data_IF_279102332938
#
_entry.id   IF_279102332938
#
_cell.length_a   1.000
_cell.length_b   1.000
_cell.length_c   1.000
_cell.angle_alpha   90.00
_cell.angle_beta   90.00
_cell.angle_gamma   90.00
#
_symmetry.space_group_name_H-M   'P 1'
#
loop_
_entity.id
_entity.type
_entity.pdbx_description
1 polymer ?
#
# COMPACT_ATOMS: atom_id res chain seq x y z
N UNK A 1 12.00 -2.40 17.05
CA UNK A 1 11.96 -3.18 16.28
C UNK A 1 10.60 -3.51 16.13
N UNK A 2 10.29 -4.40 14.63
CA UNK A 2 8.84 -4.80 14.87
C UNK A 2 8.32 -5.61 15.63
N UNK A 3 7.56 -5.97 16.43
CA UNK A 3 7.13 -6.97 17.49
C UNK A 3 5.62 -7.27 16.71
N UNK A 4 5.17 -8.51 17.45
CA UNK A 4 4.11 -9.10 17.25
C UNK A 4 2.76 -8.18 16.94
N UNK A 5 2.62 -7.32 17.65
CA UNK A 5 1.61 -6.30 17.25
C UNK A 5 1.28 -5.09 16.33
N UNK A 6 2.96 -5.16 15.36
CA UNK A 6 3.45 -4.87 14.23
C UNK A 6 3.21 -5.57 13.48
N UNK A 7 3.07 -6.76 13.45
CA UNK A 7 3.13 -7.63 12.41
C UNK A 7 1.21 -8.01 12.01
N UNK A 8 0.07 -7.64 13.93
CA UNK A 8 -1.11 -8.16 12.99
C UNK A 8 -1.11 -6.49 12.48
N UNK A 9 -0.60 -5.61 12.43
CA UNK A 9 -1.16 -3.78 11.70
C UNK A 9 -0.83 -4.40 10.04
N UNK A 10 0.32 -4.65 9.79
CA UNK A 10 0.72 -5.34 8.41
C UNK A 10 -0.54 -6.85 7.85
N UNK A 11 -0.91 -7.32 8.49
CA UNK A 11 -2.20 -8.53 8.17
C UNK A 11 -3.36 -7.05 7.61
N UNK A 12 -3.48 -6.18 8.85
CA UNK A 12 -4.69 -5.64 8.45
C UNK A 12 -4.78 -4.87 7.30
N UNK A 13 -2.98 -4.42 6.63
CA UNK A 13 -3.08 -3.33 5.58
C UNK A 13 -2.92 -4.09 4.34
N UNK A 14 -2.39 -5.94 4.43
CA UNK A 14 -2.62 -6.79 3.20
C UNK A 14 -3.77 -7.15 3.05
N UNK A 15 -4.56 -7.54 4.54
CA UNK A 15 -6.40 -7.32 3.98
C UNK A 15 -6.96 -6.53 3.07
N UNK A 16 -6.62 -5.36 3.96
CA UNK A 16 -7.52 -3.66 2.88
C UNK A 16 -6.79 -4.00 1.41
N UNK A 17 -5.39 -4.21 1.42
CA UNK A 17 -5.07 -4.50 -0.05
C UNK A 17 -5.47 -5.64 -0.76
N UNK A 18 -5.76 -6.54 -0.23
CA UNK A 18 -6.49 -7.21 -1.30
C UNK A 18 -8.29 -7.16 -1.80
N UNK A 19 -8.94 -6.33 0.03
CA UNK A 19 -9.75 -6.17 -0.98
C UNK A 19 -10.22 -4.85 -1.70
N UNK A 20 -9.23 -4.16 -2.06
CA UNK A 20 -8.74 -2.96 -3.03
C UNK A 20 -8.59 -3.82 -4.57
N UNK A 21 -8.29 -4.77 -4.29
CA UNK A 21 -7.89 -5.86 -5.06
C UNK A 21 -9.18 -6.67 -5.58
N UNK A 22 -10.28 -6.99 -4.89
CA UNK A 22 -11.25 -7.57 -5.23
C UNK A 22 -12.10 -6.46 -6.23
N UNK A 23 -12.17 -5.33 -5.28
CA UNK A 23 -13.08 -3.66 -5.91
C UNK A 23 -12.60 -3.80 -7.82
N UNK A 24 -11.24 -3.80 -7.96
CA UNK A 24 -10.66 -3.86 -8.84
C UNK A 24 -11.31 -4.82 -9.91
N UNK A 25 -11.04 -5.92 -9.56
CA UNK A 25 -11.61 -7.50 -10.03
C UNK A 25 -12.87 -6.95 -10.64
N UNK A 26 -14.02 -6.59 -9.79
CA UNK A 26 -15.47 -6.68 -9.91
C UNK A 26 -15.15 -5.84 -10.40
N UNK A 27 -14.73 -4.34 -10.87
CA UNK A 27 -14.86 -3.04 -11.57
C UNK A 27 -14.28 -3.71 -13.39
N UNK A 28 -13.25 -4.31 -12.72
CA UNK A 28 -13.23 -4.69 -14.23
C UNK A 28 -13.92 -5.41 -15.31
N UNK A 29 -13.53 -5.03 -16.97
CA UNK A 29 -14.51 -5.35 -18.14
C UNK A 29 -13.31 -6.92 -18.47
N UNK A 30 -13.03 -7.95 -17.96
CA UNK A 30 -12.42 -8.68 -18.38
C UNK A 30 -11.69 -9.72 -17.56
N UNK A 31 -10.95 -10.48 -17.27
CA UNK A 31 -10.92 -11.30 -16.66
C UNK A 31 -8.95 -11.42 -16.86
N UNK A 32 -8.63 -10.78 -17.96
CA UNK A 32 -7.30 -10.55 -18.46
C UNK A 32 -6.40 -9.68 -17.29
N UNK A 33 -5.28 -9.72 -17.42
CA UNK A 33 -4.25 -9.09 -16.31
C UNK A 33 -4.26 -7.45 -16.85
N UNK A 34 -4.47 -7.76 -18.20
CA UNK A 34 -4.79 -5.88 -18.75
C UNK A 34 -5.46 -5.45 -18.24
N UNK A 35 -6.67 -5.82 -17.95
CA UNK A 35 -7.94 -5.35 -17.97
C UNK A 35 -7.77 -5.07 -16.58
N UNK A 36 -7.58 -5.81 -15.45
CA UNK A 36 -7.17 -5.29 -13.90
C UNK A 36 -6.18 -4.22 -14.24
N UNK A 37 -5.13 -4.05 -14.57
CA UNK A 37 -4.23 -2.68 -14.78
C UNK A 37 -4.91 -1.61 -15.24
N UNK A 38 -5.74 -1.83 -16.08
CA UNK A 38 -6.68 -0.58 -16.57
C UNK A 38 -7.62 -0.05 -15.77
N UNK A 39 -8.46 -1.29 -15.31
CA UNK A 39 -9.56 -0.82 -14.37
C UNK A 39 -8.67 -0.25 -13.24
N UNK A 40 -7.31 -0.21 -12.99
CA UNK A 40 -7.56 0.22 -11.72
C UNK A 40 -6.45 1.32 -12.05
N UNK A 41 -5.68 1.56 -12.52
CA UNK A 41 -5.38 3.30 -13.40
C UNK A 41 -6.42 4.21 -13.64
N UNK A 42 -7.80 3.37 -14.42
CA UNK A 42 -8.99 4.46 -14.44
C UNK A 42 -9.74 5.03 -13.95
N UNK A 43 -9.81 3.63 -12.60
CA UNK A 43 -10.97 4.37 -11.58
C UNK A 43 -10.14 5.00 -10.40
N UNK A 44 -10.68 6.39 -10.52
CA UNK A 44 -10.29 7.83 -9.37
C UNK A 44 -10.62 6.85 -7.95
N UNK A 45 -11.47 6.41 -7.50
CA UNK A 45 -11.37 6.15 -6.40
C UNK A 45 -10.93 4.87 -5.46
N UNK A 46 -10.76 4.20 -6.63
CA UNK A 46 -9.50 3.09 -6.43
C UNK A 46 -7.78 3.58 -6.25
N UNK A 47 -7.93 4.35 -7.37
CA UNK A 47 -6.78 5.15 -7.42
C UNK A 47 -6.65 5.99 -5.60
N UNK A 48 -7.33 6.71 -4.95
CA UNK A 48 -7.87 7.75 -4.14
C UNK A 48 -7.45 6.43 -2.84
N UNK A 49 -7.70 5.22 -3.05
CA UNK A 49 -7.83 4.07 -1.83
C UNK A 49 -6.33 3.39 -1.66
N UNK A 50 -5.68 3.42 -2.86
CA UNK A 50 -4.23 2.68 -3.03
C UNK A 50 -3.39 4.01 -2.43
N UNK A 51 -3.93 5.16 -2.76
CA UNK A 51 -2.86 6.36 -2.51
C UNK A 51 -3.09 5.94 -1.00
N UNK A 52 -4.47 5.95 -0.57
CA UNK A 52 -4.81 6.74 1.05
C UNK A 52 -3.72 5.46 1.45
N UNK A 53 -3.54 3.84 1.44
CA UNK A 53 -3.21 3.02 1.94
C UNK A 53 -1.79 3.01 1.92
N UNK A 54 -1.16 3.62 0.91
CA UNK A 54 0.65 3.99 0.72
C UNK A 54 0.91 4.42 1.81
N UNK A 55 -0.18 5.87 1.83
CA UNK A 55 0.58 6.67 2.68
C UNK A 55 0.31 5.95 4.05
N UNK A 56 -0.76 5.27 4.71
CA UNK A 56 -0.63 4.86 6.24
C UNK A 56 -0.04 3.78 6.59
N UNK A 57 0.95 3.19 5.48
CA UNK A 57 1.88 2.05 5.37
C UNK A 57 3.35 2.83 5.46
N UNK A 58 3.12 4.08 4.71
CA UNK A 58 4.88 4.74 4.78
C UNK A 58 4.86 5.29 6.24
N UNK A 59 3.55 6.17 6.21
CA UNK A 59 4.21 6.54 7.93
C UNK A 59 3.74 5.54 9.08
N UNK A 60 3.70 4.44 8.89
CA UNK A 60 3.90 3.40 9.88
C UNK A 60 5.34 3.07 10.06
N UNK A 61 5.99 2.83 8.41
CA UNK A 61 6.72 2.12 8.43
C UNK A 61 8.46 3.29 8.90
N UNK A 62 8.10 4.78 8.72
CA UNK A 62 8.68 5.83 8.83
C UNK A 62 8.77 5.79 10.51
N UNK A 63 8.02 5.46 11.43
CA UNK A 63 8.46 4.84 12.88
C UNK A 63 9.68 4.64 13.13
N UNK A 64 9.65 3.22 12.32
CA UNK A 64 10.89 2.37 12.75
C UNK A 64 12.33 2.55 12.56
N UNK A 65 13.44 2.66 12.98
CA UNK A 65 14.71 2.96 12.76
C UNK A 65 15.17 2.78 11.61
N UNK A 66 15.46 3.35 10.58
CA UNK A 66 16.30 2.65 9.91
C UNK A 66 17.08 2.06 10.05
N UNK A 67 17.65 0.75 9.70
CA UNK A 67 18.97 -0.24 9.61
C UNK A 67 19.97 0.23 8.99
N UNK A 68 21.16 0.46 9.25
CA UNK A 68 22.71 0.68 8.33
C UNK A 68 22.79 1.94 7.54
N UNK A 69 22.17 2.97 8.26
CA UNK A 69 22.27 4.19 8.07
C UNK A 69 21.38 5.06 8.95
N UNK A 70 21.60 6.47 9.35
CA UNK A 70 20.86 7.53 10.05
C UNK A 70 20.20 8.44 8.84
N UNK A 71 19.17 8.38 9.50
CA UNK A 71 17.73 9.27 8.24
C UNK A 71 17.85 10.47 8.33
N UNK A 72 18.93 11.14 9.09
CA UNK A 72 19.55 12.34 8.92
C UNK A 72 20.27 12.97 8.10
N UNK A 73 21.04 11.83 7.30
CA UNK A 73 21.81 11.93 6.17
C UNK A 73 21.29 11.50 4.93
N UNK A 74 19.75 11.27 4.70
CA UNK A 74 19.07 10.51 3.66
C UNK A 74 18.61 11.72 2.56
N UNK A 75 18.84 11.82 1.17
CA UNK A 75 18.76 12.72 -0.12
C UNK A 75 17.49 13.17 -0.32
N UNK A 76 16.52 11.76 0.61
CA UNK A 76 15.50 12.31 0.12
C UNK A 76 14.39 11.60 1.63
N UNK A 77 14.60 13.11 2.44
CA UNK A 77 14.41 13.27 3.60
C UNK A 77 12.89 14.19 3.97
N UNK A 78 11.95 14.35 2.86
CA UNK A 78 10.70 14.93 2.91
C UNK A 78 9.48 13.38 2.69
#
# INVERSE_FOLDING_TARGET
GFIECDFKKVAEYFDVAVKIALQIKENSKGTKLKDFVEAMQSDAQIQSQIANLRREVEDYAKQFPTIGFEKETMKYNK
#
